data_IF_545349004293
#
_entry.id   IF_545349004293
#
_cell.length_a   1.000
_cell.length_b   1.000
_cell.length_c   1.000
_cell.angle_alpha   90.00
_cell.angle_beta   90.00
_cell.angle_gamma   90.00
#
_symmetry.space_group_name_H-M   'P 1'
#
loop_
_entity.id
_entity.type
_entity.pdbx_description
1 polymer ?
#
# COMPACT_ATOMS: atom_id res chain seq x y z
N UNK A 1 -8.86 -4.26 9.43
CA UNK A 1 -8.10 -3.27 10.76
C UNK A 1 -7.25 -4.32 11.44
N UNK A 2 -8.21 -4.96 12.39
CA UNK A 2 -7.80 -5.26 13.39
C UNK A 2 -6.55 -7.05 13.24
N UNK A 3 -7.34 -7.83 12.16
CA UNK A 3 -6.31 -8.88 11.27
C UNK A 3 -5.45 -8.45 10.71
N UNK A 4 -4.94 -7.34 10.45
CA UNK A 4 -3.96 -6.60 9.78
C UNK A 4 -2.92 -5.94 11.07
N UNK A 5 -3.38 -5.69 12.18
CA UNK A 5 -2.40 -5.50 13.48
C UNK A 5 -2.08 -6.29 13.69
N UNK A 6 -2.80 -7.46 13.56
CA UNK A 6 -2.25 -8.78 14.74
C UNK A 6 -1.32 -9.52 13.56
N UNK A 7 -0.76 -8.88 11.93
CA UNK A 7 -0.25 -9.45 11.44
C UNK A 7 1.32 -8.37 11.14
N UNK A 8 1.18 -7.84 12.44
CA UNK A 8 2.20 -7.35 12.47
C UNK A 8 1.93 -5.50 11.63
N UNK A 9 1.37 -5.31 11.00
CA UNK A 9 1.25 -3.92 10.66
C UNK A 9 0.38 -2.97 11.09
N UNK A 10 1.54 -1.66 10.88
CA UNK A 10 0.71 -0.67 11.85
C UNK A 10 -0.36 -0.36 10.94
N UNK A 11 -1.61 0.03 11.70
CA UNK A 11 -3.43 0.55 11.54
C UNK A 11 -3.56 1.29 12.78
N UNK A 12 -4.70 2.36 12.47
CA UNK A 12 -4.81 3.36 13.99
C UNK A 12 -5.59 2.50 14.33
N UNK A 13 -5.87 2.55 15.94
CA UNK A 13 -6.53 1.83 17.04
C UNK A 13 -8.03 1.99 16.71
N UNK A 14 -8.93 1.11 17.10
CA UNK A 14 -10.03 0.97 16.65
C UNK A 14 -10.50 1.72 18.17
N UNK A 15 -10.94 2.94 18.63
CA UNK A 15 -11.75 3.00 19.89
C UNK A 15 -13.08 2.96 19.92
N UNK A 16 -13.95 3.21 19.04
CA UNK A 16 -15.55 2.55 19.04
C UNK A 16 -16.04 2.68 18.11
N UNK A 17 -17.22 1.84 17.94
CA UNK A 17 -18.03 1.42 17.31
C UNK A 17 -19.44 1.33 17.31
N UNK A 18 -20.51 2.34 16.71
CA UNK A 18 -21.71 2.44 16.77
C UNK A 18 -22.60 2.21 15.39
N UNK A 19 -23.54 1.20 15.75
CA UNK A 19 -23.83 0.75 14.41
C UNK A 19 -25.09 1.49 14.03
N UNK A 20 -25.71 2.22 15.10
CA UNK A 20 -27.40 3.09 14.81
C UNK A 20 -26.23 4.16 14.38
N UNK A 21 -25.18 4.88 14.56
CA UNK A 21 -25.00 6.04 13.93
C UNK A 21 -23.98 5.91 13.00
N UNK A 22 -24.19 4.61 12.65
CA UNK A 22 -22.88 4.04 11.21
C UNK A 22 -21.54 4.64 11.35
N UNK A 23 -20.82 4.90 12.74
CA UNK A 23 -19.85 6.10 12.74
C UNK A 23 -19.15 4.66 13.42
N UNK A 24 -17.74 5.39 12.92
CA UNK A 24 -16.51 4.41 13.45
C UNK A 24 -15.64 5.60 14.22
N UNK A 25 -15.23 5.74 15.31
CA UNK A 25 -13.73 6.30 15.98
C UNK A 25 -12.73 5.48 16.22
N UNK A 26 -10.94 6.01 15.57
CA UNK A 26 -10.33 5.44 15.44
C UNK A 26 -9.13 6.57 16.18
N UNK A 27 -8.02 5.69 16.28
CA UNK A 27 -6.56 7.11 16.29
C UNK A 27 -6.38 7.95 15.90
N UNK A 28 -6.01 9.14 16.13
CA UNK A 28 -5.58 9.97 15.22
C UNK A 28 -4.00 9.97 14.53
N UNK A 29 -4.12 9.70 13.14
CA UNK A 29 -2.42 9.16 13.30
C UNK A 29 -2.18 10.81 13.08
N UNK A 30 -0.85 11.38 13.67
CA UNK A 30 -0.44 12.40 13.40
C UNK A 30 0.85 12.40 12.31
N UNK A 31 0.72 12.64 10.69
CA UNK A 31 1.51 12.32 9.93
C UNK A 31 1.06 13.06 8.71
N UNK A 32 1.72 12.34 7.57
CA UNK A 32 1.54 13.40 6.28
C UNK A 32 1.47 11.92 5.69
N UNK A 33 0.38 12.16 4.60
CA UNK A 33 -0.47 10.61 3.47
C UNK A 33 1.20 10.68 2.91
N UNK A 34 1.15 8.89 2.40
CA UNK A 34 2.60 9.01 1.50
C UNK A 34 2.52 9.49 0.08
N UNK A 35 0.65 10.12 -0.33
CA UNK A 35 0.84 10.82 -1.53
C UNK A 35 1.48 12.36 -1.12
N UNK A 36 0.77 13.71 -0.43
CA UNK A 36 1.77 14.35 0.18
C UNK A 36 3.63 14.77 0.37
N UNK A 37 4.23 13.24 0.75
CA UNK A 37 5.60 13.34 1.09
C UNK A 37 6.05 13.10 -0.57
N UNK A 38 5.54 12.27 -1.54
CA UNK A 38 5.81 12.34 -2.72
C UNK A 38 5.65 13.31 -3.51
N UNK A 39 4.60 13.98 -3.15
CA UNK A 39 4.32 15.40 -4.35
C UNK A 39 5.44 16.04 -3.87
N UNK A 40 5.54 16.58 -2.27
CA UNK A 40 6.66 17.76 -1.54
C UNK A 40 7.94 17.64 -2.08
N UNK A 41 8.59 16.02 -2.40
CA UNK A 41 10.04 15.79 -2.64
C UNK A 41 10.04 16.10 -4.18
N UNK A 42 8.97 16.07 -4.93
CA UNK A 42 9.02 16.44 -6.22
C UNK A 42 9.24 17.91 -6.63
N UNK A 43 8.99 18.75 -5.27
CA UNK A 43 8.96 20.38 -5.44
C UNK A 43 10.42 20.59 -5.11
N UNK A 44 10.96 20.10 -3.99
CA UNK A 44 12.08 20.48 -2.59
C UNK A 44 12.89 19.31 -3.18
N UNK A 45 13.33 18.60 -4.00
CA UNK A 45 14.22 17.68 -4.19
C UNK A 45 13.64 16.25 -3.22
N UNK A 46 14.28 15.68 -4.25
CA UNK A 46 14.55 13.65 -3.72
C UNK A 46 15.50 13.69 -2.29
N UNK A 47 14.88 13.75 -1.44
CA UNK A 47 15.64 12.22 -0.30
C UNK A 47 15.72 11.56 -0.78
N UNK A 48 16.87 10.65 -1.44
CA UNK A 48 16.57 8.90 -1.67
C UNK A 48 16.41 8.33 -0.84
N UNK A 49 17.43 8.40 0.66
CA UNK A 49 16.57 7.99 1.71
C UNK A 49 15.67 7.81 2.62
N UNK A 50 14.45 8.75 2.48
CA UNK A 50 13.97 8.79 3.04
C UNK A 50 12.76 8.33 2.22
N UNK A 51 12.82 8.11 0.75
CA UNK A 51 12.24 7.44 -0.23
C UNK A 51 12.29 5.15 -0.45
N UNK A 52 13.37 5.59 -0.23
CA UNK A 52 14.29 3.86 -0.06
C UNK A 52 13.53 3.47 1.24
N UNK A 53 13.26 4.17 2.25
CA UNK A 53 12.90 3.80 3.30
C UNK A 53 11.20 3.66 3.38
N UNK A 54 10.24 4.75 3.30
CA UNK A 54 9.12 4.62 2.87
C UNK A 54 8.66 3.26 2.36
N UNK A 55 9.27 2.93 0.79
CA UNK A 55 8.99 2.31 -0.02
C UNK A 55 9.23 0.66 0.77
N UNK A 56 10.23 0.82 1.40
CA UNK A 56 10.48 -0.31 2.16
C UNK A 56 9.50 -0.87 3.32
N UNK A 57 8.95 0.00 3.94
CA UNK A 57 7.94 -0.15 4.91
C UNK A 57 6.82 -0.73 3.95
N UNK A 58 6.75 0.22 2.77
CA UNK A 58 4.95 0.01 2.20
C UNK A 58 5.27 -1.84 1.80
N UNK A 59 6.62 -1.73 1.16
CA UNK A 59 6.80 -3.74 0.68
C UNK A 59 6.57 -4.12 1.62
N UNK A 60 7.10 -3.95 2.71
CA UNK A 60 6.71 -5.20 3.85
C UNK A 60 5.59 -5.05 4.44
N UNK A 61 5.00 -4.19 4.56
CA UNK A 61 3.51 -3.97 5.08
C UNK A 61 2.75 -5.27 4.25
N UNK A 62 2.97 -4.57 3.26
CA UNK A 62 1.86 -5.67 2.21
C UNK A 62 2.13 -6.81 2.06
N UNK A 63 3.26 -6.83 2.08
CA UNK A 63 4.00 -8.35 1.91
C UNK A 63 3.04 -9.18 3.47
N UNK A 64 3.37 -8.63 4.39
CA UNK A 64 2.63 -9.04 5.70
C UNK A 64 0.99 -9.33 5.57
N UNK A 65 0.15 -8.23 4.91
CA UNK A 65 -1.06 -8.24 4.66
C UNK A 65 -1.45 -9.99 4.08
N UNK A 66 -0.65 -9.62 2.69
CA UNK A 66 -0.81 -11.02 1.44
C UNK A 66 -0.82 -12.15 2.18
N UNK A 67 0.48 -12.19 2.65
CA UNK A 67 1.14 -13.60 3.64
C UNK A 67 -0.23 -14.06 4.44
N UNK A 68 -0.52 -13.14 5.43
CA UNK A 68 -1.75 -13.10 6.02
C UNK A 68 -3.22 -13.31 5.21
N UNK A 69 -2.94 -13.81 4.04
CA UNK A 69 -4.05 -13.94 3.20
C UNK A 69 -5.30 -12.70 3.43
N UNK A 70 -4.93 -11.34 3.85
CA UNK A 70 -5.41 -10.15 3.72
C UNK A 70 -5.56 -9.63 2.43
N UNK A 71 -6.13 -9.09 1.34
CA UNK A 71 -6.06 -8.01 0.63
C UNK A 71 -6.73 -6.68 0.86
N UNK A 72 -6.38 -5.64 0.67
CA UNK A 72 -6.58 -4.34 1.01
C UNK A 72 -7.91 -4.02 -0.18
N UNK A 73 -7.29 -3.91 -0.68
CA UNK A 73 -8.09 -3.63 -1.68
C UNK A 73 -8.52 -2.43 -2.52
N UNK A 74 -7.81 -1.21 -1.80
CA UNK A 74 -7.02 0.10 -2.04
C UNK A 74 -6.30 0.11 -1.80
N UNK A 75 -5.18 -0.24 -2.29
CA UNK A 75 -3.70 0.24 -1.49
C UNK A 75 -3.53 1.72 -2.71
N UNK A 76 -3.99 2.78 -2.66
CA UNK A 76 -3.37 3.70 -2.69
C UNK A 76 -2.49 4.75 -1.97
N UNK A 77 -1.80 5.54 -2.55
CA UNK A 77 -0.84 6.50 -1.57
C UNK A 77 -1.41 7.04 -0.46
N UNK A 78 -3.04 7.44 -0.80
CA UNK A 78 -3.79 8.42 0.05
C UNK A 78 -3.75 7.38 1.45
N UNK A 79 -3.88 6.08 0.95
CA UNK A 79 -4.50 5.28 2.23
C UNK A 79 -3.63 5.06 2.79
N UNK A 80 -2.23 5.83 2.87
CA UNK A 80 -0.95 5.27 3.89
C UNK A 80 -0.48 6.52 4.43
N UNK A 81 -0.35 6.24 5.43
CA UNK A 81 0.00 7.77 6.69
C UNK A 81 1.61 7.35 7.18
N UNK A 82 2.63 8.52 6.69
CA UNK A 82 3.88 8.12 7.68
C UNK A 82 3.67 9.60 8.79
N UNK A 83 3.97 8.16 10.26
CA UNK A 83 4.08 9.08 11.36
C UNK A 83 5.15 10.28 11.38
N UNK A 84 4.68 11.31 11.97
CA UNK A 84 5.80 12.38 12.23
C UNK A 84 6.56 12.21 13.22
N UNK A 85 6.45 11.46 14.20
CA UNK A 85 7.26 10.84 15.31
C UNK A 85 8.25 10.05 15.15
N UNK A 86 7.54 8.96 14.27
CA UNK A 86 8.81 7.96 14.07
C UNK A 86 9.22 7.38 12.66
N UNK A 87 8.11 8.38 12.10
CA UNK A 87 8.99 7.86 10.47
C UNK A 87 8.09 6.77 9.87
N UNK A 88 6.98 6.00 10.76
CA UNK A 88 6.57 4.57 10.54
C UNK A 88 5.18 5.07 9.79
N UNK A 89 5.23 3.82 8.82
CA UNK A 89 4.22 3.52 7.84
C UNK A 89 3.05 3.36 8.79
N UNK A 90 1.71 3.61 8.22
CA UNK A 90 0.63 2.89 8.94
C UNK A 90 -0.63 3.10 7.79
N UNK A 91 -0.99 1.87 7.64
CA UNK A 91 -2.17 1.61 6.61
C UNK A 91 -3.33 2.20 7.41
N UNK A 92 -4.01 2.51 6.49
CA UNK A 92 -5.73 3.03 7.03
C UNK A 92 -6.93 2.52 5.53
N UNK A 93 -8.09 2.64 6.00
CA UNK A 93 -9.08 2.52 5.34
C UNK A 93 -8.98 0.87 4.21
N UNK A 94 -9.77 0.01 5.29
CA UNK A 94 -9.60 -1.07 5.20
C UNK A 94 -11.05 -1.12 4.36
N UNK A 95 -11.47 -0.25 4.08
CA UNK A 95 -13.29 -0.76 4.29
C UNK A 95 -13.70 -1.34 2.60
N UNK A 96 -12.62 -1.84 1.90
CA UNK A 96 -12.88 -2.96 0.37
C UNK A 96 -11.68 -3.99 0.91
N UNK A 97 -11.21 -4.66 2.00
CA UNK A 97 -10.80 -5.20 2.14
C UNK A 97 -11.41 -6.32 2.54
N UNK A 98 -10.79 -7.33 1.80
CA UNK A 98 -11.18 -9.30 2.02
C UNK A 98 -9.79 -10.17 2.54
N UNK A 99 -10.38 -11.63 2.46
CA UNK A 99 -9.46 -12.81 2.91
C UNK A 99 -9.73 -13.36 1.48
N UNK A 100 -8.22 -13.33 1.10
CA UNK A 100 -7.60 -14.04 -0.04
C UNK A 100 -6.74 -14.75 0.03
N UNK A 101 -6.30 -16.05 -0.26
CA UNK A 101 -5.02 -16.48 -0.67
C UNK A 101 -4.56 -16.71 -2.09
N UNK A 102 -5.48 -16.19 -3.43
CA UNK A 102 -5.18 -16.61 -4.68
C UNK A 102 -4.38 -15.20 -4.60
N UNK A 103 -3.55 -15.63 -5.94
CA UNK A 103 -2.50 -14.52 -6.38
C UNK A 103 -2.45 -13.41 -7.25
N UNK A 104 -4.40 -14.11 -7.93
CA UNK A 104 -4.57 -13.07 -8.68
C UNK A 104 -5.05 -11.76 -7.59
N UNK A 105 -5.69 -11.97 -6.48
CA UNK A 105 -6.25 -10.67 -6.04
C UNK A 105 -5.29 -9.71 -5.12
N UNK A 106 -4.02 -10.53 -4.70
CA UNK A 106 -2.48 -9.95 -4.55
C UNK A 106 -1.86 -9.01 -5.34
N UNK A 107 -2.15 -9.68 -6.95
CA UNK A 107 -1.55 -8.96 -7.72
C UNK A 107 -2.29 -7.55 -8.55
N UNK A 108 -3.53 -8.00 -8.09
CA UNK A 108 -4.68 -6.86 -8.50
C UNK A 108 -4.12 -5.68 -7.09
N UNK A 109 -3.86 -6.09 -5.96
CA UNK A 109 -3.42 -5.29 -5.01
C UNK A 109 -2.55 -4.34 -5.26
N UNK A 110 -1.26 -5.02 -6.01
CA UNK A 110 -0.05 -4.23 -5.75
C UNK A 110 -0.37 -3.90 -7.17
N UNK A 111 -1.38 -4.20 -8.45
CA UNK A 111 -1.34 -3.60 -9.64
C UNK A 111 -2.03 -2.00 -9.37
N UNK A 112 -3.01 -1.68 -8.36
CA UNK A 112 -3.56 -1.21 -7.93
C UNK A 112 -2.75 0.22 -7.71
N UNK A 113 -1.90 -0.23 -6.78
CA UNK A 113 -0.46 0.58 -6.06
C UNK A 113 0.23 1.21 -7.30
N UNK A 114 0.80 0.35 -8.03
CA UNK A 114 1.38 0.48 -9.46
C UNK A 114 0.90 1.48 -10.11
N UNK A 115 -0.36 1.50 -10.49
CA UNK A 115 -1.40 2.86 -11.16
C UNK A 115 -1.34 3.91 -10.03
N UNK A 116 -1.31 3.80 -8.91
CA UNK A 116 -1.92 5.28 -8.22
C UNK A 116 -0.28 5.52 -8.40
N UNK A 117 0.54 5.00 -7.98
CA UNK A 117 1.96 5.35 -8.28
C UNK A 117 2.55 6.29 -9.56
N UNK A 118 1.89 5.73 -10.86
CA UNK A 118 2.30 6.28 -12.22
C UNK A 118 1.05 7.63 -12.27
N UNK A 119 0.28 7.46 -11.49
CA UNK A 119 -0.75 8.53 -11.82
C UNK A 119 0.04 10.20 -11.23
N UNK A 120 0.57 9.60 -10.45
CA UNK A 120 1.34 11.30 -9.51
C UNK A 120 2.24 11.92 -10.60
N UNK A 121 2.66 11.75 -12.01
CA UNK A 121 3.68 11.95 -13.02
C UNK A 121 4.51 11.40 -12.46
N UNK A 122 5.80 12.17 -13.06
CA UNK A 122 7.24 11.47 -13.53
C UNK A 122 8.04 11.77 -12.05
N UNK A 123 7.69 12.06 -11.02
CA UNK A 123 8.08 12.39 -9.56
C UNK A 123 8.59 10.85 -8.71
N UNK A 124 7.53 10.28 -9.04
CA UNK A 124 8.06 8.61 -8.79
C UNK A 124 9.43 7.86 -9.15
N UNK A 125 9.88 8.38 -9.45
CA UNK A 125 11.22 7.50 -9.93
C UNK A 125 11.49 5.90 -9.79
N UNK A 126 12.20 4.86 -9.41
CA UNK A 126 12.34 3.60 -9.44
C UNK A 126 11.32 3.18 -7.76
N UNK A 127 10.36 3.96 -7.51
CA UNK A 127 9.88 3.85 -5.94
C UNK A 127 9.07 2.67 -6.30
N UNK A 128 8.50 2.27 -6.90
CA UNK A 128 7.88 0.95 -7.35
C UNK A 128 9.12 -0.24 -7.31
N UNK A 129 9.82 -0.43 -7.74
CA UNK A 129 10.94 -1.06 -7.99
C UNK A 129 11.47 -1.58 -6.54
N UNK A 130 11.75 -0.53 -5.78
CA UNK A 130 12.09 -0.37 -4.71
C UNK A 130 10.64 -1.17 -3.34
N UNK A 131 9.61 -1.11 -3.95
CA UNK A 131 8.12 -1.41 -3.07
C UNK A 131 8.70 -3.32 -3.13
N UNK A 132 8.38 -3.12 -4.58
CA UNK A 132 8.58 -4.73 -5.09
C UNK A 132 9.79 -5.63 -4.49
N UNK A 133 11.00 -5.07 -4.26
CA UNK A 133 12.12 -5.55 -4.01
C UNK A 133 12.19 -6.19 -2.41
N UNK A 134 11.70 -4.99 -1.60
CA UNK A 134 10.91 -5.11 -0.25
C UNK A 134 9.73 -5.92 0.10
N UNK A 135 8.80 -6.36 -0.90
CA UNK A 135 7.87 -6.97 -0.75
C UNK A 135 8.55 -8.69 -1.38
N UNK A 136 9.20 -9.04 -2.04
CA UNK A 136 9.89 -9.98 -2.39
C UNK A 136 10.71 -10.48 -1.10
N UNK A 137 11.55 -9.67 -0.57
CA UNK A 137 12.48 -10.13 0.48
C UNK A 137 11.43 -10.44 2.03
N UNK A 138 10.09 -10.14 2.00
CA UNK A 138 9.50 -10.08 3.12
C UNK A 138 8.34 -10.92 3.05
N UNK A 139 7.79 -11.23 1.72
CA UNK A 139 6.82 -12.54 1.29
C UNK A 139 7.49 -13.86 0.98
N UNK A 140 6.97 -14.34 1.48
CA UNK A 140 6.89 -15.94 0.98
C UNK A 140 6.12 -16.64 -0.04
N UNK A 141 5.49 -15.73 -0.52
CA UNK A 141 4.44 -16.35 -1.36
C UNK A 141 5.01 -14.90 -2.91
N UNK A 142 6.10 -14.53 -3.09
CA UNK A 142 6.36 -13.62 -4.14
C UNK A 142 5.94 -13.98 -5.47
N UNK A 143 6.83 -15.21 -5.37
CA UNK A 143 7.10 -15.60 -7.17
C UNK A 143 5.69 -15.91 -7.56
N UNK A 144 4.80 -16.70 -6.73
CA UNK A 144 3.59 -16.59 -7.18
C UNK A 144 2.69 -15.16 -8.00
N UNK A 145 2.48 -14.32 -6.31
CA UNK A 145 2.13 -13.11 -6.84
C UNK A 145 2.83 -12.28 -8.31
N UNK A 146 4.29 -12.25 -8.08
CA UNK A 146 4.69 -11.30 -8.96
C UNK A 146 4.56 -11.85 -10.04
N UNK A 147 4.90 -13.25 -10.56
CA UNK A 147 4.35 -13.71 -11.50
C UNK A 147 3.21 -13.45 -12.35
N UNK A 148 1.71 -13.65 -11.26
CA UNK A 148 0.95 -13.28 -11.44
C UNK A 148 0.51 -11.31 -12.20
N UNK A 149 1.22 -10.67 -11.40
CA UNK A 149 1.47 -9.36 -11.27
C UNK A 149 1.62 -9.01 -13.19
N UNK A 150 2.89 -10.00 -13.32
CA UNK A 150 3.28 -9.43 -14.70
C UNK A 150 1.69 -9.83 -15.95
N UNK A 151 0.63 -10.95 -15.73
CA UNK A 151 0.04 -11.40 -15.97
C UNK A 151 -1.28 -10.15 -16.33
N UNK A 152 -1.36 -9.23 -14.83
CA UNK A 152 -2.35 -8.56 -14.59
C UNK A 152 -2.20 -7.20 -15.47
N UNK A 153 -0.76 -6.89 -15.62
CA UNK A 153 0.12 -5.71 -16.12
C UNK A 153 -0.56 -5.66 -17.53
N UNK A 154 -0.03 -7.11 -18.54
CA UNK A 154 -0.68 -7.47 -19.23
C UNK A 154 -1.72 -6.94 -20.04
N UNK A 155 -3.01 -7.76 -19.37
CA UNK A 155 -4.55 -7.35 -19.59
C UNK A 155 -4.61 -5.73 -19.00
N UNK A 156 -4.31 -5.48 -18.32
CA UNK A 156 -4.50 -3.63 -18.00
C UNK A 156 -4.38 -3.22 -19.09
N UNK A 157 -2.73 -3.17 -19.94
CA UNK A 157 -2.58 -2.27 -20.92
C UNK A 157 -3.61 -2.93 -22.11
N UNK A 158 -3.99 -3.87 -22.20
CA UNK A 158 -4.97 -4.04 -23.05
C UNK A 158 -6.22 -3.52 -23.04
N UNK A 159 -6.59 -2.93 -22.22
CA UNK A 159 -7.91 -2.17 -21.64
C UNK A 159 -7.33 -0.44 -21.98
N UNK A 160 -6.33 0.01 -21.96
CA UNK A 160 -6.10 0.81 -22.28
C UNK A 160 -6.05 1.56 -23.15
N UNK A 161 -5.74 0.70 -24.28
CA UNK A 161 -6.10 1.03 -25.61
C UNK A 161 -7.39 1.18 -26.57
N UNK A 162 -8.12 0.65 -25.34
CA UNK A 162 -9.63 1.06 -26.22
C UNK A 162 -10.35 1.85 -25.45
N UNK A 163 -9.49 2.88 -25.24
CA UNK A 163 -10.19 4.29 -24.47
C UNK A 163 -9.68 5.03 -26.04
#
# INVERSE_FOLDING_TARGET
>A
MTKARRLGVHTPALYAVDPELHSLTFEFVEGSSVKEILLDMGTQGIIEERISDIATQIGDAIAKLHDGGLIHGDLTTSNMLVKSDSNQLVLIDFGLSFISTLPEDKAVDLYVLERALISMHSSCGDVMERILDAYRKSSKQWCSTLNKLAQVRQRGRKRSMVG
#
